data_IF_703578617356
#
_entry.id   IF_703578617356
#
_cell.length_a   1.000
_cell.length_b   1.000
_cell.length_c   1.000
_cell.angle_alpha   90.00
_cell.angle_beta   90.00
_cell.angle_gamma   90.00
#
_symmetry.space_group_name_H-M   'P 1'
#
loop_
_entity.id
_entity.type
_entity.pdbx_description
1 polymer ?
#
# COMPACT_ATOMS: atom_id res chain seq x y z
N UNK A 1 6.01 -8.01 -0.51
CA UNK A 1 7.32 -7.65 -1.37
C UNK A 1 8.30 -6.59 -0.83
N UNK A 2 9.01 -5.99 -0.11
CA UNK A 2 9.66 -5.34 0.27
C UNK A 2 11.01 -5.11 -0.86
N UNK A 3 10.99 -4.46 -1.70
CA UNK A 3 11.75 -3.61 -2.70
C UNK A 3 12.66 -2.64 -2.39
N UNK A 4 13.46 -2.38 -3.40
CA UNK A 4 14.46 -1.08 -3.47
C UNK A 4 13.85 -0.30 -3.94
N UNK A 5 13.47 0.72 -3.82
CA UNK A 5 12.58 1.82 -4.71
C UNK A 5 13.67 2.78 -5.69
N UNK A 6 13.54 2.74 -6.81
CA UNK A 6 14.17 3.53 -7.70
C UNK A 6 13.44 4.40 -8.34
N UNK A 7 13.99 6.01 -8.16
CA UNK A 7 12.69 6.10 -8.99
C UNK A 7 13.02 6.75 -10.41
N UNK A 8 12.06 6.85 -11.16
CA UNK A 8 12.50 7.13 -12.53
C UNK A 8 12.95 8.86 -12.83
N UNK A 9 13.79 8.55 -13.64
CA UNK A 9 14.79 9.36 -14.24
C UNK A 9 14.10 11.12 -14.41
N UNK A 10 12.44 10.73 -14.90
CA UNK A 10 12.31 12.00 -14.72
C UNK A 10 10.58 11.97 -14.92
N UNK A 11 10.11 12.58 -13.44
CA UNK A 11 9.01 12.45 -13.18
C UNK A 11 8.35 13.79 -13.20
N UNK A 12 7.36 14.57 -13.82
CA UNK A 12 7.23 15.54 -13.93
C UNK A 12 5.87 15.82 -13.51
N UNK A 13 5.55 16.10 -12.70
CA UNK A 13 3.77 16.54 -12.26
C UNK A 13 3.27 18.08 -12.55
N UNK A 14 2.52 18.45 -13.76
CA UNK A 14 1.95 19.77 -14.31
C UNK A 14 0.84 20.14 -12.72
N UNK A 15 0.24 19.28 -12.59
CA UNK A 15 -1.33 19.82 -11.60
C UNK A 15 -0.84 18.74 -10.08
N UNK A 16 -1.44 19.43 -9.29
CA UNK A 16 -2.00 18.49 -8.26
C UNK A 16 -0.50 18.23 -7.21
N UNK A 17 -0.59 17.31 -5.95
CA UNK A 17 0.17 16.40 -5.59
C UNK A 17 0.17 14.85 -5.54
N UNK A 18 1.26 14.45 -6.19
CA UNK A 18 1.44 12.89 -5.41
C UNK A 18 2.48 12.65 -4.65
N UNK A 19 1.96 11.89 -3.78
CA UNK A 19 3.14 11.00 -2.50
C UNK A 19 3.25 9.92 -2.44
N UNK A 20 4.19 9.12 -2.61
CA UNK A 20 4.95 8.13 -2.88
C UNK A 20 5.44 7.83 -1.09
N UNK A 21 4.95 7.10 -0.81
CA UNK A 21 5.40 5.85 0.36
C UNK A 21 5.86 4.34 0.16
N UNK A 22 7.51 3.86 0.49
CA UNK A 22 7.68 3.15 -0.10
C UNK A 22 8.47 2.23 0.92
N UNK A 23 8.72 0.86 1.09
CA UNK A 23 9.61 -0.19 1.50
C UNK A 23 10.98 1.01 1.02
N UNK A 24 12.35 1.04 1.67
CA UNK A 24 13.60 1.43 0.92
C UNK A 24 14.45 1.06 2.41
N UNK A 25 14.76 -0.19 1.80
CA UNK A 25 15.79 -1.84 2.23
C UNK A 25 17.08 -1.31 1.31
N UNK A 26 18.22 -0.99 1.79
CA UNK A 26 19.49 -1.17 0.92
C UNK A 26 19.94 -2.92 1.33
N UNK A 27 20.36 -3.96 0.33
CA UNK A 27 20.83 -4.67 0.37
C UNK A 27 21.69 -5.12 1.98
N UNK A 28 21.82 -4.36 2.43
CA UNK A 28 22.68 -4.51 3.51
C UNK A 28 21.75 -4.64 5.06
N UNK A 29 20.29 -4.49 5.19
CA UNK A 29 19.39 -4.79 5.88
C UNK A 29 18.13 -5.76 5.70
N UNK A 30 18.69 -6.07 4.69
CA UNK A 30 17.56 -7.39 4.03
C UNK A 30 16.83 -8.31 5.01
N UNK A 31 18.41 -8.78 6.08
CA UNK A 31 18.10 -9.49 7.00
C UNK A 31 17.57 -9.39 8.13
N UNK A 32 17.27 -7.50 8.72
CA UNK A 32 16.99 -6.85 9.68
C UNK A 32 15.65 -6.98 9.59
N UNK A 33 14.78 -6.96 8.60
CA UNK A 33 13.56 -6.80 8.53
C UNK A 33 12.75 -8.05 8.87
N UNK A 34 11.27 -8.94 8.87
CA UNK A 34 10.86 -9.69 8.06
C UNK A 34 10.14 -9.51 7.15
N UNK A 35 9.49 -10.50 6.50
CA UNK A 35 8.67 -10.44 5.56
C UNK A 35 7.76 -9.60 5.31
N UNK A 36 7.41 -8.90 4.48
CA UNK A 36 6.08 -7.82 4.21
C UNK A 36 6.34 -6.87 5.37
N UNK A 37 7.98 -6.95 6.34
CA UNK A 37 7.28 -5.97 7.42
C UNK A 37 6.88 -4.27 6.95
N UNK A 38 6.98 -3.42 6.23
CA UNK A 38 6.47 -2.63 5.89
C UNK A 38 4.95 -2.46 5.16
N UNK A 39 4.72 -3.47 4.32
CA UNK A 39 2.92 -3.53 4.09
C UNK A 39 2.68 -3.66 5.47
N UNK A 40 2.85 -4.92 6.29
CA UNK A 40 2.42 -4.87 7.71
C UNK A 40 2.10 -3.79 8.25
N UNK A 41 3.20 -2.94 8.71
CA UNK A 41 3.61 -1.82 9.46
C UNK A 41 2.47 -0.99 9.22
N UNK A 42 2.60 -0.65 7.76
CA UNK A 42 1.72 0.36 6.90
C UNK A 42 0.13 0.08 7.43
N UNK A 43 -0.35 -1.69 7.03
CA UNK A 43 -1.80 -1.90 7.43
C UNK A 43 -1.85 -1.55 8.52
N UNK A 44 -1.15 -1.82 9.39
CA UNK A 44 -1.80 -1.83 11.07
C UNK A 44 -1.72 -0.51 11.76
N UNK A 45 -1.23 0.58 11.05
CA UNK A 45 -1.56 1.74 11.59
C UNK A 45 -2.35 2.62 10.54
N UNK A 46 -2.37 2.23 9.51
CA UNK A 46 -4.28 2.66 8.85
C UNK A 46 -5.35 2.29 9.24
N UNK A 47 -5.44 0.74 9.85
CA UNK A 47 -6.22 -0.04 10.64
C UNK A 47 -6.87 0.74 11.85
N UNK A 48 -5.42 1.03 12.54
CA UNK A 48 -5.49 1.88 14.13
C UNK A 48 -5.95 2.94 14.22
N UNK A 49 -5.58 3.76 12.76
CA UNK A 49 -6.58 5.16 12.68
C UNK A 49 -7.59 4.88 12.03
N UNK A 50 -8.20 4.12 11.17
CA UNK A 50 -9.55 3.96 10.84
C UNK A 50 -10.61 3.59 11.60
N UNK A 51 -10.24 2.93 13.18
CA UNK A 51 -10.67 2.63 14.30
C UNK A 51 -11.28 3.46 15.29
N UNK A 52 -9.93 4.87 15.19
CA UNK A 52 -10.41 6.25 15.51
C UNK A 52 -10.85 7.31 15.08
N UNK A 53 -11.40 7.02 13.60
CA UNK A 53 -12.35 7.91 12.73
C UNK A 53 -11.33 8.98 12.91
N UNK A 54 -9.74 9.42 12.38
CA UNK A 54 -9.17 10.83 12.88
C UNK A 54 -8.66 10.51 11.43
N UNK A 55 -8.44 11.37 10.65
CA UNK A 55 -7.93 11.53 9.34
C UNK A 55 -6.54 11.41 9.95
N UNK A 56 -5.63 10.57 8.89
CA UNK A 56 -4.19 10.80 8.90
C UNK A 56 -3.43 10.98 7.56
N UNK A 57 -2.71 12.20 7.50
CA UNK A 57 -1.87 12.78 5.97
C UNK A 57 -0.72 11.65 6.16
N UNK A 58 -0.20 11.06 4.50
CA UNK A 58 0.67 10.45 3.93
C UNK A 58 2.01 10.77 4.86
N UNK A 59 2.22 12.31 5.50
CA UNK A 59 3.52 12.52 5.99
C UNK A 59 3.16 12.02 7.24
N UNK A 60 2.02 12.43 7.76
CA UNK A 60 2.20 11.49 9.48
C UNK A 60 1.98 10.11 9.16
N UNK A 61 1.93 9.29 8.35
CA UNK A 61 1.74 8.17 8.13
C UNK A 61 3.46 7.82 8.20
N UNK A 62 4.22 8.23 7.46
CA UNK A 62 5.83 7.79 7.21
C UNK A 62 6.55 8.17 8.50
N UNK A 63 5.70 9.17 9.20
CA UNK A 63 7.16 9.84 10.53
C UNK A 63 6.32 8.84 11.39
N UNK A 64 5.18 7.93 11.87
CA UNK A 64 4.58 7.20 12.40
C UNK A 64 5.42 5.46 11.83
N UNK A 65 5.95 5.80 10.74
CA UNK A 65 6.53 4.31 10.32
C UNK A 65 8.12 4.37 10.42
N UNK A 66 8.54 5.45 10.21
CA UNK A 66 10.11 6.12 10.54
C UNK A 66 10.04 5.77 11.69
N UNK A 67 9.58 6.26 12.54
CA UNK A 67 9.26 5.87 14.34
C UNK A 67 9.35 4.43 15.00
N UNK A 68 9.00 3.61 13.59
CA UNK A 68 8.36 2.09 14.22
C UNK A 68 9.89 1.35 14.32
N UNK A 69 10.60 1.78 12.71
CA UNK A 69 11.28 0.95 12.26
C UNK A 69 12.61 0.27 13.28
N UNK A 70 13.26 1.50 13.88
CA UNK A 70 14.33 0.97 14.81
C UNK A 70 13.41 -0.15 15.64
N UNK A 71 12.41 -0.53 16.41
CA UNK A 71 11.79 -1.26 17.55
C UNK A 71 11.74 -2.66 16.66
N UNK A 72 11.41 -2.46 15.18
CA UNK A 72 10.95 -3.95 14.28
C UNK A 72 12.32 -4.55 14.01
N UNK A 73 13.75 -3.80 13.85
CA UNK A 73 15.01 -4.24 13.44
C UNK A 73 15.55 -4.71 14.55
N UNK A 74 15.62 -3.76 15.86
CA UNK A 74 15.98 -4.71 17.27
C UNK A 74 15.65 -5.59 17.48
N UNK A 75 14.11 -5.86 17.73
CA UNK A 75 13.33 -7.27 18.17
C UNK A 75 13.76 -8.50 17.53
N UNK A 76 14.22 -8.05 16.10
CA UNK A 76 14.63 -9.92 15.69
C UNK A 76 16.45 -9.64 15.78
N UNK A 77 16.90 -8.91 16.26
CA UNK A 77 18.34 -9.12 16.29
C UNK A 77 18.73 -8.85 17.88
N UNK A 78 18.50 -9.08 18.96
CA UNK A 78 18.29 -8.43 20.35
C UNK A 78 20.16 -9.08 20.51
N UNK A 79 21.00 -9.35 19.76
CA UNK A 79 22.35 -9.80 19.83
C UNK A 79 23.02 -8.87 19.45
N UNK A 80 22.79 -8.28 18.95
CA UNK A 80 23.83 -6.84 17.52
C UNK A 80 23.35 -5.59 18.41
N UNK A 81 24.99 -5.36 19.43
CA UNK A 81 24.71 -4.53 20.40
C UNK A 81 25.23 -2.81 19.82
N UNK A 82 25.04 -2.81 18.48
CA UNK A 82 25.32 -1.21 18.26
C UNK A 82 24.55 -1.28 16.57
N UNK A 83 23.35 -1.33 16.23
CA UNK A 83 22.88 -1.28 15.22
C UNK A 83 22.95 0.34 14.84
N UNK A 84 23.58 1.08 14.00
CA UNK A 84 24.10 2.41 13.41
C UNK A 84 23.39 3.30 12.02
N UNK A 85 22.66 1.93 12.01
CA UNK A 85 21.71 2.18 10.45
C UNK A 85 20.55 1.31 10.89
N UNK A 86 19.30 1.86 10.22
CA UNK A 86 18.16 1.20 9.99
C UNK A 86 17.62 1.39 8.90
N UNK A 87 17.08 -0.18 7.67
CA UNK A 87 16.05 0.42 6.74
C UNK A 87 14.59 1.41 7.40
N UNK A 88 14.66 2.58 6.75
CA UNK A 88 13.93 3.51 6.78
C UNK A 88 13.04 3.44 5.64
N UNK A 89 11.82 3.79 5.98
CA UNK A 89 10.51 4.04 4.71
C UNK A 89 10.57 5.34 3.92
N UNK A 90 10.85 5.17 2.68
CA UNK A 90 11.29 6.31 1.96
C UNK A 90 9.57 6.94 1.75
N UNK A 91 9.12 9.01 1.60
CA UNK A 91 8.76 9.06 1.57
C UNK A 91 8.90 10.50 0.67
N UNK A 92 8.06 10.71 -0.58
CA UNK A 92 8.46 11.88 -1.77
C UNK A 92 6.71 12.09 -2.26
N UNK A 93 6.96 13.70 -2.04
CA UNK A 93 6.00 14.53 -2.88
C UNK A 93 6.53 15.41 -3.56
N UNK A 94 5.75 15.09 -4.51
CA UNK A 94 5.81 15.76 -5.82
C UNK A 94 4.49 16.97 -5.95
N UNK A 95 4.85 18.14 -6.48
CA UNK A 95 4.04 19.19 -6.53
C UNK A 95 4.19 20.52 -7.04
N UNK A 96 3.58 20.71 -8.24
CA UNK A 96 3.61 21.94 -8.59
C UNK A 96 3.65 23.39 -7.95
N UNK A 97 2.90 22.81 -6.85
CA UNK A 97 2.95 24.03 -5.42
C UNK A 97 3.54 23.74 -4.32
N UNK A 98 4.46 24.03 -3.82
CA UNK A 98 5.26 23.88 -2.72
C UNK A 98 3.95 24.15 -1.76
N UNK A 99 3.52 24.87 -1.53
CA UNK A 99 2.17 25.33 -0.55
C UNK A 99 0.92 24.48 -0.49
N UNK A 100 0.88 23.08 -1.43
CA UNK A 100 0.03 22.61 -1.05
C UNK A 100 -0.10 21.69 -0.25
N UNK A 101 -0.97 20.77 0.24
CA UNK A 101 -0.90 19.86 2.17
C UNK A 101 -0.21 18.96 1.49
N UNK A 102 0.21 17.80 2.51
CA UNK A 102 0.37 16.13 2.73
C UNK A 102 -1.51 15.64 2.31
N UNK A 103 -1.91 14.38 1.25
CA UNK A 103 -2.51 13.98 0.90
C UNK A 103 -2.81 13.54 2.39
N UNK A 104 -4.48 13.46 3.17
CA UNK A 104 -5.45 12.68 4.06
C UNK A 104 -5.64 11.93 3.61
N UNK A 105 -5.89 10.62 3.92
CA UNK A 105 -6.09 9.70 4.39
C UNK A 105 -7.31 9.84 5.32
N UNK A 106 -8.63 9.64 4.14
CA UNK A 106 -9.88 9.43 5.78
C UNK A 106 -10.33 8.05 6.02
N UNK A 107 -10.68 7.71 7.38
CA UNK A 107 -10.92 6.58 7.65
C UNK A 107 -12.29 6.19 6.71
N UNK A 108 -12.25 4.93 6.57
CA UNK A 108 -13.35 4.48 5.89
C UNK A 108 -14.95 4.51 6.74
N UNK A 109 -15.85 5.49 5.72
CA UNK A 109 -16.77 5.63 6.76
C UNK A 109 -17.59 4.31 6.63
N UNK A 110 -17.96 2.88 7.69
CA UNK A 110 -18.75 2.38 7.74
C UNK A 110 -20.12 2.73 7.44
N UNK A 111 -20.39 2.32 6.15
CA UNK A 111 -21.83 2.38 5.86
C UNK A 111 -22.73 3.35 6.75
N UNK A 112 -23.20 4.60 6.27
CA UNK A 112 -24.28 5.21 6.66
C UNK A 112 -25.51 5.09 5.68
N UNK A 113 -26.61 4.49 5.98
CA UNK A 113 -27.85 4.04 5.76
C UNK A 113 -28.35 4.86 4.78
N UNK A 114 -28.20 6.30 4.89
CA UNK A 114 -28.57 7.56 4.51
C UNK A 114 -28.12 7.73 2.83
N UNK A 115 -26.64 6.78 2.31
CA UNK A 115 -25.92 7.47 1.18
C UNK A 115 -26.58 6.45 -0.17
N UNK A 116 -28.10 6.72 -0.42
CA UNK A 116 -28.56 6.09 -1.47
C UNK A 116 -28.59 7.05 -2.37
N UNK A 117 -27.70 7.74 -2.68
CA UNK A 117 -27.57 8.56 -4.23
C UNK A 117 -26.40 9.17 -4.43
N UNK A 118 -25.60 8.41 -4.73
CA UNK A 118 -24.93 8.62 -5.81
C UNK A 118 -24.46 8.31 -7.04
N UNK A 119 -23.94 8.65 -8.09
CA UNK A 119 -23.42 8.45 -9.60
C UNK A 119 -22.34 7.05 -9.38
N UNK A 120 -22.52 6.28 -10.11
CA UNK A 120 -21.68 5.07 -10.64
C UNK A 120 -20.22 5.56 -11.10
N UNK A 121 -19.94 7.00 -10.96
CA UNK A 121 -18.35 7.45 -11.30
C UNK A 121 -17.16 8.09 -9.78
N UNK A 122 -18.39 7.67 -8.45
CA UNK A 122 -17.40 8.05 -7.72
C UNK A 122 -17.25 7.13 -6.26
N UNK A 123 -17.46 5.69 -7.00
CA UNK A 123 -17.53 4.65 -5.91
C UNK A 123 -15.37 4.19 -5.80
N UNK A 124 -14.95 4.11 -4.89
CA UNK A 124 -13.39 3.47 -4.86
C UNK A 124 -13.12 2.50 -5.64
N UNK A 125 -12.56 2.33 -6.45
CA UNK A 125 -12.23 1.25 -7.56
C UNK A 125 -10.69 0.80 -6.84
N UNK A 126 -10.95 -0.43 -6.71
CA UNK A 126 -9.43 -1.37 -6.47
C UNK A 126 -8.85 -1.91 -7.73
N UNK A 127 -7.89 -1.38 -8.05
CA UNK A 127 -7.43 -2.56 -9.44
C UNK A 127 -6.05 -3.55 -8.79
N UNK A 128 -6.63 -4.44 -8.67
CA UNK A 128 -5.46 -5.65 -8.68
C UNK A 128 -5.00 -6.41 -9.29
N UNK A 129 -3.89 -6.34 -9.52
CA UNK A 129 -2.64 -7.19 -10.77
C UNK A 129 -1.80 -8.36 -10.24
N UNK A 130 -1.95 -9.76 -10.55
CA UNK A 130 -1.56 -10.75 -10.19
C UNK A 130 -1.00 -11.30 -11.11
N UNK A 131 0.11 -11.52 -10.53
CA UNK A 131 1.00 -12.24 -12.34
C UNK A 131 1.24 -13.72 -11.26
N UNK A 132 1.07 -14.93 -12.14
CA UNK A 132 1.15 -16.24 -11.83
C UNK A 132 2.71 -16.77 -12.37
N UNK A 133 3.19 -17.76 -11.82
CA UNK A 133 3.99 -18.46 -12.12
C UNK A 133 4.48 -19.34 -13.17
N UNK A 134 3.08 -19.75 -13.23
CA UNK A 134 2.37 -21.22 -13.80
C UNK A 134 1.19 -20.66 -14.32
N UNK A 135 0.98 -21.12 -15.65
CA UNK A 135 -0.66 -21.14 -15.90
C UNK A 135 -1.10 -22.30 -16.04
N UNK A 136 -1.22 -23.05 -15.02
CA UNK A 136 -2.03 -23.55 -14.17
C UNK A 136 -2.52 -22.78 -13.45
N UNK A 137 -3.75 -22.74 -13.80
CA UNK A 137 -4.59 -21.87 -13.02
C UNK A 137 -6.12 -22.60 -12.36
N UNK A 138 -5.71 -22.67 -10.91
CA UNK A 138 -7.02 -23.59 -10.03
C UNK A 138 -8.15 -22.47 -10.02
N UNK A 139 -9.08 -23.01 -11.17
CA UNK A 139 -10.43 -22.04 -11.40
C UNK A 139 -11.17 -22.29 -10.04
N UNK A 140 -11.38 -23.55 -9.48
CA UNK A 140 -11.98 -23.59 -8.38
C UNK A 140 -11.87 -22.77 -7.58
N UNK A 141 -10.22 -22.96 -6.69
CA UNK A 141 -9.45 -21.52 -5.96
C UNK A 141 -10.37 -20.45 -5.98
N UNK A 142 -10.27 -20.09 -7.14
CA UNK A 142 -10.49 -18.74 -7.90
C UNK A 142 -11.76 -18.28 -7.77
N UNK A 143 -12.71 -19.13 -8.09
CA UNK A 143 -14.14 -18.95 -7.86
C UNK A 143 -14.77 -19.12 -6.22
N UNK A 144 -13.96 -19.50 -5.37
CA UNK A 144 -13.90 -19.54 -3.86
C UNK A 144 -13.92 -18.29 -3.63
N UNK A 145 -12.94 -17.65 -3.66
CA UNK A 145 -12.18 -16.58 -3.58
C UNK A 145 -12.93 -15.63 -3.94
N UNK A 146 -13.66 -15.92 -5.04
CA UNK A 146 -14.56 -14.14 -5.70
C UNK A 146 -15.77 -14.33 -4.90
N UNK A 147 -16.01 -15.69 -3.89
CA UNK A 147 -17.14 -16.05 -3.52
C UNK A 147 -17.05 -15.44 -1.91
N UNK A 148 -16.00 -15.29 -1.70
CA UNK A 148 -15.74 -14.85 -0.48
C UNK A 148 -15.32 -12.84 -0.48
N UNK A 149 -16.20 -12.28 -1.48
CA UNK A 149 -16.50 -10.85 -2.10
C UNK A 149 -16.97 -10.14 -0.52
N UNK A 150 -16.04 -9.40 0.14
CA UNK A 150 -16.62 -8.16 1.35
C UNK A 150 -18.33 -7.83 1.05
N UNK A 151 -18.94 -7.63 1.62
CA UNK A 151 -20.59 -7.07 1.76
C UNK A 151 -19.79 -5.41 0.77
N UNK A 152 -20.53 -5.01 -0.50
CA UNK A 152 -20.76 -3.73 -0.62
C UNK A 152 -20.27 -3.72 -2.36
N UNK A 153 -19.27 -4.74 -2.51
CA UNK A 153 -18.95 -4.73 -4.07
C UNK A 153 -19.74 -4.72 -4.93
N UNK A 154 -20.09 -3.94 -6.38
CA UNK A 154 -21.09 -3.57 -6.57
C UNK A 154 -20.42 -4.25 -8.55
N UNK A 155 -19.28 -4.29 -8.85
CA UNK A 155 -19.14 -5.04 -9.68
C UNK A 155 -17.51 -5.84 -10.11
N UNK A 156 -16.97 -6.36 -10.28
CA UNK A 156 -15.62 -6.98 -10.94
C UNK A 156 -15.68 -7.65 -12.25
N UNK A 157 -14.59 -5.92 -12.69
CA UNK A 157 -13.56 -6.36 -14.23
C UNK A 157 -12.84 -7.46 -14.00
N UNK A 158 -12.38 -8.58 -14.57
CA UNK A 158 -11.83 -9.41 -14.44
C UNK A 158 -10.80 -8.99 -16.20
N UNK A 159 -9.74 -8.54 -16.47
CA UNK A 159 -8.92 -7.98 -17.48
C UNK A 159 -7.67 -8.98 -17.34
N UNK A 160 -7.66 -10.04 -18.58
CA UNK A 160 -7.21 -11.17 -18.50
C UNK A 160 -5.40 -10.77 -19.83
N UNK A 161 -4.82 -11.41 -19.46
CA UNK A 161 -3.41 -11.31 -20.34
C UNK A 161 -3.76 -12.10 -22.09
N UNK A 162 -3.58 -10.98 -23.57
CA UNK A 162 -3.39 -11.71 -23.98
C UNK A 162 -2.94 -12.62 -24.67
N UNK A 163 -3.40 -13.94 -24.91
CA UNK A 163 -3.03 -14.64 -25.54
C UNK A 163 -3.55 -15.78 -26.32
N UNK A 164 -4.38 -15.10 -27.36
CA UNK A 164 -4.89 -16.04 -28.28
C UNK A 164 -3.38 -17.03 -28.81
N UNK A 165 -3.80 -18.11 -28.49
CA UNK A 165 -3.22 -18.97 -29.87
C UNK A 165 -3.67 -20.37 -29.23
N UNK A 166 -4.93 -20.55 -30.53
CA UNK A 166 -5.35 -21.84 -30.97
C UNK A 166 -4.47 -22.58 -31.55
N UNK A 167 -4.26 -23.51 -30.76
CA UNK A 167 -3.02 -24.40 -31.90
C UNK A 167 -4.15 -25.53 -32.31
#
# INVERSE_FOLDING_TARGET
MDAAYFPPARIVRQQGVLEIIAASLSEDHLTALDRCAFTRALADQLRTRAARQTPLSVVELHSILLALYPKLARDRTPEREIITSFPAPLHTMMSGNSRLPSIFLSPVQQSSPLRSSFSYENSPQLHLAIKLNDDNVDIDSWNEWLRMMPEGIKDIKIDGPFRTTFR
#
